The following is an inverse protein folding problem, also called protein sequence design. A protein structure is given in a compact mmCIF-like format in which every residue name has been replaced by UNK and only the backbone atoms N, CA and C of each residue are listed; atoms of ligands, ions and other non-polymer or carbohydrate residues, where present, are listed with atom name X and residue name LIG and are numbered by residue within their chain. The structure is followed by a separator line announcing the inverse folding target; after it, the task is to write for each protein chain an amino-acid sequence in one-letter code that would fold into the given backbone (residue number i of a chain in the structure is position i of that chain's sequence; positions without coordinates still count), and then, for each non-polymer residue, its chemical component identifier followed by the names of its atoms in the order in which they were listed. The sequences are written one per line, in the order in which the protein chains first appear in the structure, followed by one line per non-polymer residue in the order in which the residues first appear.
data_IF_534206106557
#
_entry.id   IF_534206106557
#
_cell.length_a   1.000
_cell.length_b   1.000
_cell.length_c   1.000
_cell.angle_alpha   90.00
_cell.angle_beta   90.00
_cell.angle_gamma   90.00
#
_symmetry.space_group_name_H-M   'P 1'
#
loop_
_entity.id
_entity.type
_entity.pdbx_description
1 polymer ?
#
# COMPACT_ATOMS: atom_id res chain seq x y z
N UNK A 1 1.46 -3.79 -4.03
CA UNK A 1 0.62 -3.20 -4.69
C UNK A 1 -0.60 -3.17 -4.33
N UNK A 2 -1.54 -2.33 -4.68
CA UNK A 2 -2.59 -2.17 -4.34
C UNK A 2 -4.17 -3.03 -4.80
N UNK A 3 -3.13 -4.17 -5.75
CA UNK A 3 -3.82 -5.34 -7.00
C UNK A 3 -4.07 -6.56 -5.62
N UNK A 4 -3.53 -6.54 -4.53
CA UNK A 4 -3.37 -7.59 -3.33
C UNK A 4 -1.81 -8.35 -3.78
N UNK A 5 -1.54 -9.32 -2.94
CA UNK A 5 -0.21 -10.64 -3.10
C UNK A 5 -0.49 -11.32 -4.42
N UNK A 6 0.25 -11.04 -5.73
CA UNK A 6 0.20 -11.77 -6.66
C UNK A 6 -1.03 -11.00 -7.57
N UNK A 7 -1.21 -9.62 -7.27
CA UNK A 7 -2.03 -9.53 -8.57
C UNK A 7 -3.60 -10.19 -8.38
N UNK A 8 -4.27 -10.66 -7.13
CA UNK A 8 -5.18 -11.83 -6.93
C UNK A 8 -6.23 -10.93 -7.57
N UNK A 9 -6.50 -9.63 -7.20
CA UNK A 9 -7.81 -8.99 -7.45
C UNK A 9 -7.68 -8.57 -9.35
N UNK A 10 -6.79 -9.23 -10.18
CA UNK A 10 -6.79 -8.76 -11.12
C UNK A 10 -8.06 -9.30 -12.29
N UNK A 11 -8.26 -10.71 -11.96
CA UNK A 11 -9.07 -11.84 -12.22
C UNK A 11 -10.44 -10.86 -12.36
N UNK A 12 -10.87 -10.60 -11.05
CA UNK A 12 -11.58 -9.86 -10.25
C UNK A 12 -12.76 -9.19 -10.93
N UNK A 13 -11.29 -8.06 -10.84
CA UNK A 13 -11.93 -6.92 -11.69
C UNK A 13 -11.87 -6.83 -13.66
N UNK A 14 -11.35 -8.13 -13.78
CA UNK A 14 -11.87 -8.18 -15.42
C UNK A 14 -13.06 -8.69 -15.20
N UNK A 15 -13.28 -9.56 -14.88
CA UNK A 15 -14.89 -10.14 -14.70
C UNK A 15 -15.96 -9.04 -14.03
N UNK A 16 -15.47 -8.35 -13.25
CA UNK A 16 -17.00 -7.75 -13.08
C UNK A 16 -16.84 -6.70 -14.19
N UNK A 17 -15.71 -5.65 -14.57
CA UNK A 17 -16.23 -4.89 -15.61
C UNK A 17 -16.13 -5.17 -16.88
N UNK A 18 -16.23 -6.65 -17.36
CA UNK A 18 -15.63 -7.15 -18.88
C UNK A 18 -14.48 -6.33 -19.51
N UNK A 19 -13.57 -6.20 -18.85
CA UNK A 19 -12.42 -5.58 -19.64
C UNK A 19 -11.25 -6.29 -18.73
N UNK A 20 -10.64 -6.70 -19.98
CA UNK A 20 -8.84 -6.90 -19.66
C UNK A 20 -8.27 -5.80 -19.04
N UNK A 21 -7.15 -6.65 -18.18
CA UNK A 21 -6.18 -5.69 -17.10
C UNK A 21 -4.75 -5.89 -17.57
N UNK A 22 -4.10 -5.39 -18.40
CA UNK A 22 -2.21 -5.66 -17.85
C UNK A 22 -1.49 -4.95 -17.16
N UNK A 23 -0.99 -5.76 -16.54
CA UNK A 23 -0.03 -5.04 -15.41
C UNK A 23 1.31 -5.21 -15.15
N UNK A 24 2.56 -4.01 -15.69
CA UNK A 24 3.62 -3.90 -16.32
C UNK A 24 4.03 -3.23 -14.73
N UNK A 25 5.73 -3.67 -14.65
CA UNK A 25 6.27 -3.41 -13.45
C UNK A 25 7.21 -1.81 -14.38
N UNK A 26 7.08 -0.72 -14.10
CA UNK A 26 8.12 0.31 -15.25
C UNK A 26 9.36 0.09 -14.03
N UNK A 27 10.53 0.36 -14.47
CA UNK A 27 11.81 0.41 -14.50
C UNK A 27 11.80 1.29 -13.12
N UNK A 28 11.09 2.52 -13.13
CA UNK A 28 10.93 3.51 -11.63
C UNK A 28 10.24 2.41 -10.45
N UNK A 29 11.36 2.25 -9.64
CA UNK A 29 11.12 1.84 -8.06
C UNK A 29 9.56 2.45 -7.92
N UNK A 30 8.97 1.07 -7.40
CA UNK A 30 7.50 0.99 -6.79
C UNK A 30 6.27 1.68 -7.65
N UNK A 31 6.71 1.69 -8.85
CA UNK A 31 5.66 2.62 -9.84
C UNK A 31 4.92 0.94 -10.67
N UNK A 32 3.84 0.91 -11.22
CA UNK A 32 3.21 -0.35 -11.54
C UNK A 32 2.26 0.89 -13.11
N UNK A 33 2.16 0.14 -13.90
CA UNK A 33 1.66 0.30 -15.01
C UNK A 33 0.49 -0.55 -15.34
N UNK A 34 -0.55 0.27 -15.54
CA UNK A 34 -2.04 -0.85 -15.73
C UNK A 34 -2.43 -0.23 -16.68
N UNK A 35 -2.33 -1.27 -17.70
CA UNK A 35 -3.59 -0.97 -18.95
C UNK A 35 -4.66 -1.56 -19.28
N UNK A 36 -5.92 -0.98 -19.67
CA UNK A 36 -7.38 -1.59 -19.37
C UNK A 36 -7.62 -1.56 -20.99
N UNK A 37 -8.16 -2.67 -21.02
CA UNK A 37 -8.86 -3.24 -22.55
C UNK A 37 -10.33 -3.13 -22.45
N UNK A 38 -11.09 -2.16 -23.19
CA UNK A 38 -12.77 -2.57 -23.31
C UNK A 38 -12.89 -1.22 -23.79
N UNK A 39 -14.32 -1.15 -23.80
CA UNK A 39 -15.16 -0.04 -24.32
C UNK A 39 -14.56 1.16 -23.40
N UNK A 40 -14.81 2.60 -23.94
CA UNK A 40 -14.19 4.07 -23.47
C UNK A 40 -15.01 3.83 -21.77
N UNK A 41 -16.49 3.60 -21.65
CA UNK A 41 -17.03 3.64 -20.29
C UNK A 41 -16.98 2.86 -19.38
N UNK A 42 -16.14 1.74 -19.64
CA UNK A 42 -16.03 0.36 -19.20
C UNK A 42 -14.30 0.99 -18.77
N UNK A 43 -13.87 1.40 -19.58
CA UNK A 43 -12.32 1.96 -18.71
C UNK A 43 -12.06 2.51 -17.93
N UNK A 44 -13.26 3.84 -17.73
CA UNK A 44 -13.50 4.83 -16.74
C UNK A 44 -13.65 4.26 -15.47
N UNK A 45 -14.78 3.25 -15.57
CA UNK A 45 -15.11 2.94 -14.46
C UNK A 45 -14.23 1.81 -13.75
N UNK A 46 -13.18 1.23 -14.83
CA UNK A 46 -12.38 0.84 -14.24
C UNK A 46 -11.54 1.59 -13.23
N UNK A 47 -10.92 2.48 -14.17
CA UNK A 47 -9.90 3.54 -13.09
C UNK A 47 -10.04 3.90 -11.99
N UNK A 48 -11.77 4.23 -12.22
CA UNK A 48 -12.33 4.74 -10.79
C UNK A 48 -11.94 3.67 -9.68
N UNK A 49 -12.30 2.61 -9.90
CA UNK A 49 -12.09 1.16 -9.48
C UNK A 49 -10.68 1.34 -8.93
N UNK A 50 -10.01 1.30 -9.51
CA UNK A 50 -8.01 1.32 -9.19
C UNK A 50 -7.81 2.46 -8.72
N UNK A 51 -8.38 3.57 -8.91
CA UNK A 51 -7.66 5.00 -7.74
C UNK A 51 -8.21 5.09 -6.87
N UNK A 52 -9.38 4.23 -6.33
CA UNK A 52 -9.94 3.77 -4.93
C UNK A 52 -9.41 2.70 -4.36
N UNK A 53 -9.07 1.90 -5.29
CA UNK A 53 -7.86 0.81 -4.34
C UNK A 53 -6.83 1.07 -3.89
N UNK A 54 -5.94 2.28 -4.24
CA UNK A 54 -4.75 2.54 -4.80
C UNK A 54 -4.80 3.83 -3.47
N UNK A 55 -5.57 4.20 -3.56
CA UNK A 55 -6.46 5.49 -2.38
C UNK A 55 -6.16 4.54 -1.00
N UNK A 56 -6.87 3.33 -0.90
CA UNK A 56 -7.51 2.49 0.27
C UNK A 56 -5.72 2.25 0.73
N UNK A 57 -5.30 1.78 -0.10
CA UNK A 57 -4.24 0.91 -0.06
C UNK A 57 -2.78 1.78 0.37
N UNK A 58 -3.04 3.12 0.41
CA UNK A 58 -1.77 4.07 0.81
C UNK A 58 -2.06 4.38 2.42
N UNK A 59 -3.83 4.63 2.29
CA UNK A 59 -4.54 4.99 3.65
C UNK A 59 -3.78 3.91 4.60
N UNK A 60 -4.04 2.06 4.50
CA UNK A 60 -3.77 1.40 5.38
C UNK A 60 -2.31 1.32 5.24
N UNK A 61 -1.40 1.81 4.34
CA UNK A 61 0.30 1.82 4.68
C UNK A 61 0.64 2.94 5.55
N UNK A 62 -0.26 4.07 5.26
CA UNK A 62 0.22 5.30 6.48
C UNK A 62 -0.27 5.42 8.18
N UNK A 63 -1.33 4.25 7.75
CA UNK A 63 -1.86 3.82 9.16
C UNK A 63 -0.82 2.74 9.86
N UNK A 64 -0.69 2.04 9.42
CA UNK A 64 -0.05 0.88 10.10
C UNK A 64 1.83 1.45 10.59
N UNK A 65 2.45 2.49 9.35
CA UNK A 65 3.34 3.51 9.20
C UNK A 65 3.43 4.30 10.91
N UNK A 66 2.10 4.65 10.82
CA UNK A 66 2.08 5.44 12.57
C UNK A 66 1.96 4.58 13.52
N UNK A 67 1.06 3.03 13.12
CA UNK A 67 1.45 2.28 14.58
C UNK A 67 2.59 2.25 14.58
N UNK A 68 3.57 1.92 13.87
CA UNK A 68 4.67 1.34 14.24
C UNK A 68 5.38 2.35 14.92
N UNK A 69 5.73 3.73 14.45
CA UNK A 69 6.10 4.70 15.03
C UNK A 69 5.76 4.62 16.31
N UNK A 70 4.14 4.87 16.76
CA UNK A 70 3.60 4.86 18.15
C UNK A 70 4.14 3.80 19.27
N UNK A 71 4.27 2.71 18.82
CA UNK A 71 4.97 1.46 19.22
C UNK A 71 6.24 1.31 19.45
N UNK A 72 7.11 2.13 19.01
CA UNK A 72 8.56 3.01 18.92
C UNK A 72 8.87 3.55 20.01
N UNK A 73 8.35 4.52 20.46
CA UNK A 73 8.04 5.61 20.81
C UNK A 73 7.54 4.81 22.19
N UNK A 74 6.30 4.11 22.29
CA UNK A 74 6.21 3.19 23.49
C UNK A 74 7.25 2.38 24.30
N UNK A 75 7.93 1.72 23.13
CA UNK A 75 9.18 1.04 23.92
C UNK A 75 10.20 2.07 24.86
N UNK A 76 10.64 2.99 24.13
CA UNK A 76 11.74 3.88 24.26
C UNK A 76 11.14 4.84 25.64
N UNK A 77 9.92 4.80 25.78
CA UNK A 77 9.05 5.47 27.53
C UNK A 77 9.38 4.20 28.72
N UNK A 78 9.18 3.35 27.74
CA UNK A 78 9.82 2.11 29.03
C UNK A 78 11.06 1.85 29.24
N UNK A 79 11.77 1.89 28.29
CA UNK A 79 13.23 1.65 28.27
C UNK A 79 13.59 2.65 29.61
N UNK A 80 13.17 4.05 30.18
CA UNK A 80 13.90 4.94 30.92
C UNK A 80 15.08 5.56 30.97
N UNK A 81 15.60 6.65 31.04
CA UNK A 81 16.86 7.51 31.28
C UNK A 81 17.49 6.50 31.36
N UNK A 82 18.80 5.94 30.13
CA UNK A 82 19.81 5.36 30.92
C UNK A 82 20.40 6.07 32.09
N UNK A 83 20.50 5.75 33.77
CA UNK A 83 20.97 6.21 34.27
C UNK A 83 22.40 5.98 34.28
N UNK A 84 23.31 7.13 34.25
CA UNK A 84 24.64 6.87 33.84
C UNK A 84 25.37 6.82 35.43
N UNK A 85 25.26 5.07 35.49
CA UNK A 85 26.24 4.41 37.11
C UNK A 85 27.42 5.28 36.98
N UNK A 86 27.41 6.30 38.36
CA UNK A 86 28.58 7.04 38.64
C UNK A 86 29.04 5.76 39.57
N UNK A 87 30.47 6.15 39.15
CA UNK A 87 31.44 4.83 39.90
C UNK A 87 31.52 5.39 41.44
N UNK A 88 31.07 4.65 42.35
CA UNK A 88 31.72 5.52 43.85
C UNK A 88 33.29 5.19 43.90
N UNK A 89 33.62 6.01 44.12
CA UNK A 89 35.10 6.36 44.43
C UNK A 89 35.00 6.88 45.97
#
# INVERSE_FOLDING_TARGET
SSLGPNQVLVPKIEWMSQALLMVDTVNAENLVEITVFGRPTVQHRVKNVLLSLASRHREHRARAEKMEQLEEFLKALASGPQNPQHPVA
#
